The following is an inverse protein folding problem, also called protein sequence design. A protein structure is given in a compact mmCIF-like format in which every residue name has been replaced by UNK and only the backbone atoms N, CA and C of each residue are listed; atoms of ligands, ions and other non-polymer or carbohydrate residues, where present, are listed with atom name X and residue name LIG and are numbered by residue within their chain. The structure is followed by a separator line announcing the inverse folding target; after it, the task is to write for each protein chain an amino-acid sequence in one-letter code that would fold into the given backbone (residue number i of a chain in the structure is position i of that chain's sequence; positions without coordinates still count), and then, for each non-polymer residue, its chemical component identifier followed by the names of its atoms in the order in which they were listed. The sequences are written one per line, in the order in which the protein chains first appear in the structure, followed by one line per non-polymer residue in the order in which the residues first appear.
data_IF_551150427699
#
_entry.id   IF_551150427699
#
_cell.length_a   1.000
_cell.length_b   1.000
_cell.length_c   1.000
_cell.angle_alpha   90.00
_cell.angle_beta   90.00
_cell.angle_gamma   90.00
#
_symmetry.space_group_name_H-M   'P 1'
#
loop_
_entity.id
_entity.type
_entity.pdbx_description
1 polymer ?
#
# COMPACT_ATOMS: atom_id res chain seq x y z
N UNK A 1 -19.20 -16.54 -56.91
CA UNK A 1 -18.11 -17.56 -55.98
C UNK A 1 -17.90 -16.39 -55.09
N UNK A 2 -18.57 -16.68 -53.73
CA UNK A 2 -18.47 -15.60 -52.48
C UNK A 2 -17.46 -16.15 -51.54
N UNK A 3 -16.45 -15.20 -51.47
CA UNK A 3 -14.95 -15.51 -50.47
C UNK A 3 -15.93 -14.78 -49.29
N UNK A 4 -16.00 -16.46 -48.77
CA UNK A 4 -16.34 -16.37 -47.20
C UNK A 4 -15.25 -16.33 -46.49
N UNK A 5 -14.03 -14.91 -46.14
CA UNK A 5 -13.36 -14.78 -45.31
C UNK A 5 -13.31 -15.21 -43.82
N UNK A 6 -12.75 -16.74 -43.25
CA UNK A 6 -12.66 -16.81 -42.26
C UNK A 6 -12.01 -16.01 -41.25
N UNK A 7 -12.65 -15.58 -40.82
CA UNK A 7 -12.60 -14.68 -39.26
C UNK A 7 -12.36 -15.60 -37.87
N UNK A 8 -11.52 -16.70 -38.21
CA UNK A 8 -11.37 -17.74 -36.81
C UNK A 8 -9.59 -16.78 -36.62
N UNK A 9 -10.01 -16.61 -35.05
CA UNK A 9 -8.93 -15.89 -34.25
C UNK A 9 -8.29 -14.66 -34.24
N UNK A 10 -9.82 -13.46 -33.69
CA UNK A 10 -9.60 -12.24 -33.31
C UNK A 10 -8.91 -12.19 -32.16
N UNK A 11 -7.77 -12.65 -31.69
CA UNK A 11 -7.11 -13.08 -29.99
C UNK A 11 -7.59 -11.03 -29.65
N UNK A 12 -7.90 -10.32 -30.42
CA UNK A 12 -8.11 -8.85 -29.65
C UNK A 12 -9.57 -8.63 -29.83
N UNK A 13 -10.44 -9.49 -30.02
CA UNK A 13 -11.55 -9.69 -30.08
C UNK A 13 -12.43 -8.04 -30.05
N UNK A 14 -12.13 -7.32 -31.26
CA UNK A 14 -12.45 -5.94 -31.49
C UNK A 14 -14.03 -5.52 -31.18
N UNK A 15 -15.08 -6.77 -31.20
CA UNK A 15 -16.09 -6.57 -31.00
C UNK A 15 -16.67 -6.27 -29.87
N UNK A 16 -15.50 -6.25 -28.60
CA UNK A 16 -16.11 -5.93 -27.51
C UNK A 16 -15.86 -4.41 -26.81
N UNK A 17 -14.60 -4.11 -27.76
CA UNK A 17 -14.30 -2.69 -27.35
C UNK A 17 -15.64 -1.59 -26.88
N UNK A 18 -15.01 -1.27 -25.52
CA UNK A 18 -15.53 -0.57 -24.87
C UNK A 18 -15.44 0.96 -25.52
N UNK A 19 -16.34 2.09 -25.39
CA UNK A 19 -15.92 3.58 -25.77
C UNK A 19 -14.28 3.57 -25.32
N UNK A 20 -13.75 4.22 -26.55
CA UNK A 20 -12.12 4.73 -26.45
C UNK A 20 -12.40 5.33 -25.07
N UNK A 21 -11.30 5.05 -24.23
CA UNK A 21 -10.67 5.69 -22.58
C UNK A 21 -10.08 6.73 -23.43
N UNK A 22 -11.19 7.67 -22.45
CA UNK A 22 -11.27 9.26 -22.53
C UNK A 22 -9.06 9.69 -22.45
N UNK A 23 -8.91 10.72 -23.09
CA UNK A 23 -7.80 10.59 -23.31
C UNK A 23 -7.63 11.91 -22.02
N UNK A 24 -6.69 11.68 -20.95
CA UNK A 24 -6.28 13.03 -20.26
C UNK A 24 -5.61 12.85 -20.61
N UNK A 25 -5.03 14.64 -20.91
CA UNK A 25 -4.07 15.15 -21.06
C UNK A 25 -3.36 15.90 -20.15
N UNK A 26 -2.26 15.73 -19.82
CA UNK A 26 -1.58 16.56 -18.91
C UNK A 26 -1.90 17.98 -18.82
N UNK A 27 -1.92 18.38 -17.30
CA UNK A 27 -2.06 19.50 -17.12
C UNK A 27 -0.94 20.54 -16.37
N UNK A 28 -0.26 21.56 -17.88
CA UNK A 28 0.45 22.40 -17.56
C UNK A 28 0.83 22.95 -15.93
N UNK A 29 -0.87 23.41 -15.65
CA UNK A 29 -0.68 24.18 -14.21
C UNK A 29 -0.27 23.08 -13.12
N UNK A 30 -0.21 21.70 -13.19
CA UNK A 30 0.37 21.00 -12.35
C UNK A 30 1.13 20.06 -12.66
N UNK A 31 1.55 19.99 -13.89
CA UNK A 31 2.39 19.60 -14.31
C UNK A 31 4.33 19.68 -13.35
N UNK A 32 4.87 18.62 -13.04
CA UNK A 32 5.99 18.81 -12.29
C UNK A 32 5.78 19.17 -10.62
N UNK A 33 4.89 19.59 -10.18
CA UNK A 33 4.20 19.79 -8.99
C UNK A 33 4.74 18.73 -8.10
N UNK A 34 5.20 19.34 -6.75
CA UNK A 34 5.61 18.68 -5.42
C UNK A 34 3.84 18.87 -4.63
N UNK A 35 3.35 17.79 -3.83
CA UNK A 35 2.77 17.95 -2.51
C UNK A 35 3.46 17.55 -0.99
N UNK A 36 4.66 16.99 -1.50
CA UNK A 36 5.73 16.62 0.03
C UNK A 36 5.11 17.67 1.03
N UNK A 37 5.63 16.82 2.25
CA UNK A 37 5.21 17.99 3.33
C UNK A 37 6.93 18.83 3.31
N UNK A 38 7.05 20.10 3.46
CA UNK A 38 7.81 20.53 4.12
C UNK A 38 9.02 19.96 5.14
N UNK A 39 9.82 19.89 5.36
CA UNK A 39 10.60 19.50 6.47
C UNK A 39 9.93 20.54 7.77
N UNK A 40 9.73 21.65 7.75
CA UNK A 40 8.78 22.98 9.04
C UNK A 40 7.63 22.08 9.25
N UNK A 41 6.79 21.77 8.70
CA UNK A 41 5.60 21.47 8.60
C UNK A 41 4.89 19.78 8.98
N UNK A 42 6.46 19.25 8.96
CA UNK A 42 6.58 17.36 9.44
C UNK A 42 6.75 17.45 10.81
N UNK A 43 6.28 15.89 11.40
CA UNK A 43 6.39 15.57 13.03
C UNK A 43 7.87 15.35 12.84
N UNK A 44 8.82 16.00 13.54
CA UNK A 44 10.57 15.72 13.31
C UNK A 44 10.91 14.45 13.79
N UNK A 45 10.08 13.35 14.76
CA UNK A 45 9.89 12.25 15.33
C UNK A 45 9.42 11.41 14.63
N UNK A 46 8.46 11.35 13.33
CA UNK A 46 7.61 10.62 12.47
C UNK A 46 8.77 10.58 11.24
N UNK A 47 9.38 11.47 11.43
CA UNK A 47 10.24 12.30 9.80
C UNK A 47 11.21 11.09 9.95
N UNK A 48 11.54 11.81 11.19
CA UNK A 48 13.11 10.59 11.92
C UNK A 48 13.14 8.87 11.99
N UNK A 49 11.71 8.12 12.22
CA UNK A 49 11.55 7.27 12.65
C UNK A 49 10.86 6.02 11.33
N UNK A 50 9.98 7.07 10.64
CA UNK A 50 9.58 6.29 9.46
C UNK A 50 9.97 6.91 8.04
N UNK A 51 10.79 8.18 7.72
CA UNK A 51 10.85 8.52 6.41
C UNK A 51 12.49 8.25 5.65
N UNK A 52 13.27 7.25 6.44
CA UNK A 52 14.29 7.38 5.81
C UNK A 52 14.83 6.81 4.34
N UNK A 53 13.78 7.54 3.42
CA UNK A 53 13.80 7.36 2.28
C UNK A 53 13.99 8.92 1.25
N UNK A 54 13.67 9.82 2.34
CA UNK A 54 14.01 11.18 2.58
C UNK A 54 15.05 11.67 1.86
N UNK A 55 15.27 12.46 0.46
CA UNK A 55 16.64 12.81 -0.03
C UNK A 55 16.78 14.18 0.96
N UNK A 56 18.15 14.53 0.44
CA UNK A 56 18.51 16.08 0.64
C UNK A 56 17.78 16.79 -0.07
N UNK A 57 16.82 18.07 -0.14
CA UNK A 57 15.90 18.92 -0.56
C UNK A 57 16.70 19.42 -1.92
N UNK A 58 17.72 19.59 -2.18
CA UNK A 58 18.66 19.69 -3.16
C UNK A 58 18.90 19.11 -4.19
N UNK A 59 18.81 17.02 -3.93
CA UNK A 59 18.79 16.29 -4.96
C UNK A 59 17.39 16.16 -4.78
N UNK A 60 16.08 16.05 -4.05
CA UNK A 60 14.56 15.75 -4.59
C UNK A 60 13.96 17.01 -4.91
N UNK A 61 14.94 17.91 -5.15
CA UNK A 61 13.94 19.02 -6.36
C UNK A 61 14.69 18.53 -7.62
N UNK A 62 15.69 17.63 -7.80
CA UNK A 62 16.34 17.89 -9.19
C UNK A 62 16.58 16.16 -9.78
N UNK A 63 15.98 15.04 -8.76
CA UNK A 63 16.07 13.79 -9.43
C UNK A 63 15.02 13.61 -10.56
N UNK A 64 15.15 12.36 -10.32
CA UNK A 64 14.19 11.60 -11.54
C UNK A 64 12.70 11.79 -11.12
N UNK A 65 12.08 11.83 -10.12
CA UNK A 65 11.01 11.42 -9.72
C UNK A 65 10.16 12.97 -9.91
N UNK A 66 10.94 14.17 -9.45
CA UNK A 66 10.43 15.38 -9.63
C UNK A 66 10.06 16.08 -11.19
N UNK A 67 10.97 15.15 -11.93
CA UNK A 67 10.77 14.94 -13.33
C UNK A 67 9.55 14.21 -13.96
N UNK A 68 8.34 13.41 -13.07
CA UNK A 68 8.04 12.73 -13.67
C UNK A 68 6.64 13.74 -13.94
N UNK A 69 6.04 13.08 -15.11
CA UNK A 69 4.30 13.71 -15.36
C UNK A 69 3.44 12.79 -14.91
N UNK A 70 2.68 13.57 -13.61
CA UNK A 70 1.88 12.83 -12.58
C UNK A 70 0.65 13.96 -12.78
N UNK A 71 0.50 14.87 -13.28
CA UNK A 71 -0.25 15.58 -13.10
C UNK A 71 -1.86 15.61 -12.86
N UNK A 72 -2.68 14.51 -13.50
CA UNK A 72 -4.03 13.84 -13.20
C UNK A 72 -3.99 13.31 -11.39
N UNK A 73 -2.92 12.69 -11.11
CA UNK A 73 -2.62 12.24 -9.51
C UNK A 73 -2.39 13.36 -9.01
N UNK A 74 -1.69 14.37 -9.12
CA UNK A 74 -1.62 15.68 -7.89
C UNK A 74 -2.65 16.55 -8.29
N UNK A 75 -3.11 16.49 -9.11
CA UNK A 75 -4.52 17.53 -8.90
C UNK A 75 -5.62 16.70 -8.32
N UNK A 76 -5.79 15.67 -8.32
CA UNK A 76 -6.48 14.62 -7.58
C UNK A 76 -6.52 14.74 -6.16
N UNK A 77 -4.78 14.46 -5.82
CA UNK A 77 -4.96 14.22 -4.16
C UNK A 77 -4.32 16.01 -3.84
N UNK A 78 -4.25 16.87 -4.31
CA UNK A 78 -4.46 18.10 -3.94
C UNK A 78 -6.22 19.07 -4.07
N UNK A 79 -7.11 18.32 -4.60
CA UNK A 79 -8.48 18.58 -3.83
C UNK A 79 -9.31 17.52 -3.08
N UNK A 80 -8.38 16.84 -3.25
CA UNK A 80 -8.97 15.70 -2.08
C UNK A 80 -8.36 16.32 -0.81
N UNK A 81 -7.34 16.84 -0.63
CA UNK A 81 -7.02 17.61 0.80
C UNK A 81 -7.34 18.83 0.95
N UNK A 82 -7.79 19.59 -0.24
CA UNK A 82 -8.45 20.64 0.27
C UNK A 82 -9.90 19.93 0.77
N UNK A 83 -9.99 19.05 0.04
CA UNK A 83 -11.57 18.69 0.31
C UNK A 83 -12.08 18.65 2.10
N UNK A 84 -10.58 17.34 2.60
CA UNK A 84 -11.04 16.75 4.18
C UNK A 84 -9.69 17.63 4.90
N UNK A 85 -9.00 18.26 4.41
CA UNK A 85 -7.94 18.56 5.49
C UNK A 85 -6.88 17.31 5.63
N UNK A 86 -7.05 16.18 5.21
CA UNK A 86 -5.83 15.03 5.84
C UNK A 86 -5.39 14.47 4.13
N UNK A 87 -4.29 14.01 4.31
CA UNK A 87 -3.72 13.36 3.31
C UNK A 87 -3.81 11.88 3.75
N UNK A 88 -3.55 10.89 2.38
CA UNK A 88 -3.66 9.56 2.40
C UNK A 88 -2.49 9.33 3.16
N UNK A 89 -3.23 8.14 4.00
CA UNK A 89 -1.80 7.24 5.00
C UNK A 89 -1.44 6.29 4.39
N UNK A 90 -0.22 6.20 3.92
CA UNK A 90 0.34 4.82 3.16
C UNK A 90 1.46 4.46 3.90
N UNK A 91 1.01 2.93 4.73
CA UNK A 91 2.59 2.35 5.21
C UNK A 91 2.66 1.57 4.46
N UNK A 92 4.02 1.25 4.35
CA UNK A 92 4.64 0.45 3.97
C UNK A 92 6.26 -0.20 4.18
N UNK A 93 5.65 -1.80 3.80
CA UNK A 93 6.42 -3.11 4.49
C UNK A 93 7.26 -3.51 3.16
N UNK A 94 8.56 -4.11 4.33
CA UNK A 94 9.46 -4.40 2.60
C UNK A 94 10.06 -5.54 3.48
N UNK A 95 10.45 -6.31 2.65
CA UNK A 95 10.76 -8.03 2.99
C UNK A 95 12.11 -8.38 3.49
N UNK A 96 13.00 -7.84 3.73
CA UNK A 96 14.61 -7.94 3.66
C UNK A 96 15.37 -7.22 4.91
N UNK A 97 15.94 -7.51 5.50
CA UNK A 97 16.59 -7.20 6.53
C UNK A 97 18.17 -7.12 6.20
N UNK A 98 18.70 -7.29 4.76
CA UNK A 98 20.14 -7.46 4.08
C UNK A 98 20.67 -6.19 4.30
N UNK A 99 22.03 -5.91 4.44
CA UNK A 99 22.42 -4.21 4.48
C UNK A 99 22.32 -3.51 3.05
N UNK A 100 22.16 -4.38 2.35
CA UNK A 100 21.92 -3.65 0.59
C UNK A 100 20.71 -4.66 0.19
N UNK A 101 19.31 -4.14 0.78
CA UNK A 101 17.96 -4.72 0.10
C UNK A 101 17.35 -3.97 -1.09
N UNK A 102 17.42 -4.84 -1.99
CA UNK A 102 16.61 -4.52 -3.46
C UNK A 102 15.51 -4.15 -2.89
N UNK A 103 14.71 -5.04 -2.40
CA UNK A 103 12.93 -5.14 -2.10
C UNK A 103 12.94 -3.16 -0.70
N UNK A 104 13.80 -3.30 0.18
CA UNK A 104 13.94 -1.95 0.73
C UNK A 104 14.17 -0.52 -0.18
N UNK A 105 15.17 -0.60 -1.01
CA UNK A 105 15.46 0.08 -1.91
C UNK A 105 14.59 0.69 -2.89
N UNK A 106 13.09 -0.64 -3.59
CA UNK A 106 12.56 -0.46 -4.09
C UNK A 106 11.20 0.33 -3.65
N UNK A 107 10.98 0.13 -2.12
CA UNK A 107 10.03 0.60 -1.11
C UNK A 107 10.20 2.09 -1.01
N UNK A 108 11.80 2.55 -0.76
CA UNK A 108 12.06 3.99 -0.96
C UNK A 108 11.71 4.56 -2.69
N UNK A 109 11.82 3.73 -3.30
CA UNK A 109 11.30 4.55 -4.64
C UNK A 109 9.84 4.76 -4.73
N UNK A 110 9.04 3.47 -4.41
CA UNK A 110 7.96 3.62 -3.95
C UNK A 110 7.35 5.07 -2.92
N UNK A 111 7.66 5.06 -2.03
CA UNK A 111 7.97 5.49 -0.63
C UNK A 111 8.19 7.32 -1.73
N UNK A 112 9.12 7.64 -2.09
CA UNK A 112 9.66 8.93 -2.59
C UNK A 112 7.96 9.47 -3.74
N UNK A 113 7.78 8.25 -4.65
CA UNK A 113 6.46 8.75 -5.67
C UNK A 113 5.59 9.34 -4.87
N UNK A 114 4.80 8.32 -3.65
CA UNK A 114 3.87 8.78 -3.16
C UNK A 114 3.89 9.54 -2.47
N UNK A 115 5.10 10.28 -1.44
CA UNK A 115 5.49 11.32 -0.84
C UNK A 115 5.13 12.82 -1.67
N UNK A 116 5.82 12.75 -2.92
CA UNK A 116 5.51 13.77 -4.02
C UNK A 116 4.46 13.78 -4.14
N UNK A 117 3.86 12.92 -4.02
CA UNK A 117 1.82 13.09 -4.76
C UNK A 117 1.07 13.29 -3.71
N UNK A 118 1.61 14.03 -2.08
CA UNK A 118 1.28 14.25 -1.32
C UNK A 118 0.66 13.15 -0.25
N UNK A 119 0.84 11.81 -0.17
CA UNK A 119 0.34 11.61 0.99
C UNK A 119 1.48 10.97 2.12
N UNK A 120 0.78 10.68 3.22
CA UNK A 120 1.67 11.06 4.82
C UNK A 120 2.29 9.30 4.61
N UNK A 121 3.77 9.02 4.23
CA UNK A 121 4.29 7.62 4.03
C UNK A 121 4.97 7.32 5.41
N UNK A 122 4.84 6.43 5.70
CA UNK A 122 5.75 5.66 6.89
C UNK A 122 6.04 4.31 6.42
N UNK A 123 7.65 4.15 6.36
CA UNK A 123 8.13 2.86 6.32
C UNK A 123 8.64 2.02 7.37
N UNK A 124 7.69 0.82 7.65
CA UNK A 124 8.32 0.11 8.35
C UNK A 124 9.40 -0.63 8.80
N UNK A 125 10.20 -0.60 9.60
CA UNK A 125 11.75 -1.34 9.80
C UNK A 125 11.07 -2.67 10.71
N UNK A 126 11.42 -3.83 9.88
CA UNK A 126 10.94 -4.81 10.52
C UNK A 126 12.32 -5.57 11.70
N UNK A 127 13.42 -4.88 11.63
CA UNK A 127 14.34 -5.07 12.76
C UNK A 127 13.77 -5.29 14.26
N UNK A 128 14.13 -6.19 15.27
CA UNK A 128 13.49 -6.50 16.02
C UNK A 128 12.45 -7.13 16.20
N UNK A 129 11.56 -6.88 15.23
CA UNK A 129 10.05 -7.84 15.20
C UNK A 129 10.50 -9.17 15.73
N UNK A 130 9.86 -9.76 17.06
CA UNK A 130 9.33 -10.99 17.64
C UNK A 130 9.17 -12.20 16.29
N UNK A 131 9.46 -13.20 16.14
CA UNK A 131 9.08 -14.59 15.40
C UNK A 131 7.30 -14.45 16.00
N UNK A 132 6.51 -14.35 15.19
CA UNK A 132 4.68 -14.27 15.57
C UNK A 132 4.78 -15.87 16.70
N UNK A 133 4.36 -15.60 17.69
CA UNK A 133 3.78 -16.68 18.98
C UNK A 133 2.59 -16.03 19.32
N UNK A 134 2.50 -16.93 20.55
CA UNK A 134 1.12 -16.26 21.20
C UNK A 134 1.00 -15.74 22.65
N UNK A 135 2.27 -14.97 22.73
CA UNK A 135 2.62 -14.03 23.96
C UNK A 135 3.08 -12.76 23.90
N UNK A 136 4.03 -12.56 23.07
CA UNK A 136 4.66 -11.24 22.33
C UNK A 136 3.85 -10.34 22.02
N UNK A 137 2.36 -10.06 22.10
CA UNK A 137 1.64 -9.34 21.77
C UNK A 137 2.02 -7.36 22.02
N UNK A 138 2.73 -7.84 22.92
CA UNK A 138 2.65 -5.98 23.92
C UNK A 138 4.38 -5.78 23.20
N UNK A 139 4.94 -6.85 22.72
CA UNK A 139 6.36 -6.30 22.04
C UNK A 139 6.27 -5.22 21.58
N UNK A 140 6.92 -3.76 21.58
CA UNK A 140 7.61 -2.72 21.09
C UNK A 140 7.06 -2.26 19.69
N UNK A 141 8.21 -3.36 19.32
CA UNK A 141 8.13 -3.83 17.47
C UNK A 141 6.33 -4.15 17.16
N UNK A 142 5.77 -5.28 17.81
CA UNK A 142 4.48 -5.74 17.40
C UNK A 142 3.51 -4.07 17.44
N UNK A 143 3.50 -3.86 18.59
CA UNK A 143 2.43 -2.44 19.01
C UNK A 143 2.64 -1.45 17.89
N UNK A 144 3.83 -1.09 17.55
CA UNK A 144 3.93 -0.33 16.20
C UNK A 144 3.55 -0.95 15.04
N UNK A 145 3.82 -1.58 14.74
CA UNK A 145 3.15 -2.58 13.17
C UNK A 145 1.73 -2.28 13.26
N UNK A 146 1.09 -2.59 14.48
CA UNK A 146 -0.29 -2.87 14.72
C UNK A 146 -0.74 -1.43 14.42
N UNK A 147 -0.74 -0.21 15.08
CA UNK A 147 -0.92 1.05 15.15
C UNK A 147 -0.55 1.94 13.62
N UNK A 148 0.63 1.65 13.07
CA UNK A 148 0.60 1.69 11.84
C UNK A 148 -0.21 1.11 10.61
N UNK A 149 -0.60 -0.14 11.05
CA UNK A 149 -1.39 -0.92 9.83
C UNK A 149 -2.98 0.13 10.23
N UNK A 150 -3.02 0.14 11.48
CA UNK A 150 -4.51 0.70 11.94
C UNK A 150 -4.70 2.40 11.32
N UNK A 151 -3.76 3.20 11.10
CA UNK A 151 -3.48 4.08 11.28
C UNK A 151 -3.60 4.39 9.72
N UNK A 152 -3.18 3.78 9.34
CA UNK A 152 -3.51 3.59 7.28
C UNK A 152 -4.65 3.53 6.22
N UNK A 153 -4.10 3.88 5.14
CA UNK A 153 -5.42 4.01 4.17
C UNK A 153 -5.26 3.25 3.52
N UNK A 154 -3.98 3.04 3.25
CA UNK A 154 -3.88 2.02 1.87
C UNK A 154 -2.16 1.14 2.44
N UNK A 155 -1.40 0.26 1.96
CA UNK A 155 -0.35 -0.23 1.83
C UNK A 155 0.46 -0.55 0.85
N UNK A 156 1.41 -0.56 1.02
CA UNK A 156 2.55 -0.76 0.04
C UNK A 156 3.55 -2.02 0.33
N UNK A 157 3.48 -3.27 -0.32
CA UNK A 157 4.32 -4.50 0.43
C UNK A 157 4.97 -4.59 -0.93
N UNK A 158 6.65 -4.85 -0.23
CA UNK A 158 7.50 -4.82 -1.09
C UNK A 158 8.59 -6.02 -0.60
N UNK A 159 8.59 -7.46 -1.39
CA UNK A 159 9.06 -8.54 -0.79
C UNK A 159 10.12 -8.77 -2.17
N UNK A 160 11.08 -9.39 -1.33
CA UNK A 160 12.01 -10.21 -2.64
C UNK A 160 11.55 -11.38 -2.89
N UNK A 161 12.25 -12.31 -3.88
CA UNK A 161 11.75 -13.55 -4.14
C UNK A 161 12.85 -13.95 -3.36
N UNK A 162 12.28 -15.46 -2.12
CA UNK A 162 13.53 -16.69 -1.89
C UNK A 162 12.95 -17.46 -2.12
N UNK A 163 13.91 -18.51 -2.10
CA UNK A 163 13.53 -19.77 -2.72
C UNK A 163 12.44 -19.89 -3.53
N UNK A 164 11.72 -19.26 -4.41
CA UNK A 164 10.87 -18.98 -5.12
C UNK A 164 9.44 -18.26 -4.39
N UNK A 165 9.52 -17.97 -3.33
CA UNK A 165 8.43 -17.41 -2.37
C UNK A 165 8.47 -16.21 -1.74
N UNK A 166 7.45 -16.11 -1.10
CA UNK A 166 7.50 -14.61 0.10
C UNK A 166 8.61 -15.02 1.02
N UNK A 167 9.32 -14.19 1.43
CA UNK A 167 10.32 -13.98 2.50
C UNK A 167 9.49 -14.50 4.36
N UNK A 168 10.73 -15.28 5.19
CA UNK A 168 10.15 -15.09 6.31
C UNK A 168 10.24 -13.79 7.08
N UNK A 169 10.70 -12.87 6.63
CA UNK A 169 10.93 -11.70 7.08
C UNK A 169 9.42 -10.75 6.81
N UNK A 170 8.55 -11.03 5.81
CA UNK A 170 7.73 -10.16 4.64
C UNK A 170 6.61 -11.18 5.72
N UNK A 171 6.12 -12.22 5.33
CA UNK A 171 5.23 -12.94 6.19
C UNK A 171 5.25 -13.13 7.59
N UNK A 172 6.46 -12.53 8.17
CA UNK A 172 6.12 -12.93 9.78
C UNK A 172 5.82 -11.07 10.23
N UNK A 173 5.27 -10.46 9.14
CA UNK A 173 4.91 -9.12 9.72
C UNK A 173 4.02 -8.84 9.35
N UNK A 174 3.34 -9.96 8.11
CA UNK A 174 2.00 -10.03 7.88
C UNK A 174 0.96 -10.83 8.97
N UNK A 175 1.90 -11.38 9.65
CA UNK A 175 1.23 -12.60 10.73
C UNK A 175 1.09 -11.70 12.09
N UNK A 176 1.92 -10.51 12.28
CA UNK A 176 1.20 -10.11 13.70
C UNK A 176 0.49 -9.48 13.72
N UNK A 177 -0.30 -9.04 12.41
CA UNK A 177 -1.78 -7.71 12.08
C UNK A 177 -2.64 -8.94 11.64
N UNK A 178 -3.59 -8.48 12.82
CA UNK A 178 -4.71 -9.26 13.24
C UNK A 178 -5.95 -9.27 12.07
N UNK A 179 -7.02 -9.87 12.15
CA UNK A 179 -8.25 -9.50 11.15
C UNK A 179 -8.90 -8.65 11.72
N UNK A 180 -9.14 -8.56 13.42
CA UNK A 180 -9.87 -8.15 13.75
C UNK A 180 -9.08 -7.85 15.55
N UNK A 181 -9.22 -7.06 15.95
CA UNK A 181 -9.21 -6.82 17.54
C UNK A 181 -9.92 -6.05 18.20
N UNK A 182 -11.18 -6.77 19.31
CA UNK A 182 -12.19 -6.22 18.99
C UNK A 182 -13.08 -6.02 18.21
N UNK A 183 -13.58 -4.38 17.65
CA UNK A 183 -14.47 -3.61 16.77
C UNK A 183 -13.37 -3.34 15.99
N UNK A 184 -12.17 -2.96 15.67
CA UNK A 184 -11.06 -2.45 14.89
C UNK A 184 -10.55 -3.36 14.16
N UNK A 185 -10.71 -3.24 12.59
CA UNK A 185 -10.47 -4.14 11.14
C UNK A 185 -8.97 -3.47 10.92
N UNK A 186 -8.10 -3.75 11.12
CA UNK A 186 -6.70 -3.08 10.69
C UNK A 186 -6.08 -3.31 9.30
N UNK A 187 -6.90 -3.57 8.54
CA UNK A 187 -6.71 -3.77 7.03
C UNK A 187 -8.16 -4.15 6.17
N UNK A 188 -9.32 -4.49 7.03
CA UNK A 188 -10.18 -4.24 6.13
C UNK A 188 -10.28 -3.57 5.07
N UNK A 189 -11.06 -3.43 4.26
CA UNK A 189 -11.55 -2.35 3.16
C UNK A 189 -10.04 -1.11 2.49
N UNK A 190 -9.17 -1.57 3.27
CA UNK A 190 -7.83 -0.45 2.74
C UNK A 190 -7.44 -0.91 1.63
N UNK A 191 -6.68 -0.18 0.62
CA UNK A 191 -5.94 -0.43 -0.57
C UNK A 191 -4.59 -1.08 -0.46
N UNK A 192 -4.33 -1.60 -1.27
CA UNK A 192 -3.09 -2.36 -1.50
C UNK A 192 -2.09 -2.29 -2.65
N UNK A 193 -1.16 -1.83 -3.02
CA UNK A 193 -0.48 -2.27 -3.83
C UNK A 193 0.92 -3.11 -3.47
N UNK A 194 1.21 -4.14 -4.27
CA UNK A 194 2.27 -5.52 -4.44
C UNK A 194 3.33 -5.02 -5.49
N UNK A 195 4.78 -5.31 -4.58
CA UNK A 195 6.21 -5.44 -5.70
C UNK A 195 6.81 -6.56 -5.34
N UNK A 196 7.33 -6.99 -5.85
CA UNK A 196 8.19 -7.63 -5.84
C UNK A 196 10.32 -7.34 -6.57
N UNK A 197 11.23 -7.81 -5.74
CA UNK A 197 12.32 -7.75 -6.59
C UNK A 197 12.71 -9.13 -6.72
N UNK A 198 13.76 -9.53 -7.10
CA UNK A 198 14.56 -10.93 -8.01
C UNK A 198 15.56 -10.54 -8.25
N UNK A 199 16.56 -11.64 -7.37
CA UNK A 199 17.87 -12.15 -7.85
C UNK A 199 18.32 -12.31 -9.46
N UNK A 200 17.82 -12.79 -9.96
CA UNK A 200 17.42 -13.67 -11.02
C UNK A 200 16.26 -12.94 -12.18
N UNK A 201 15.93 -13.78 -13.41
CA UNK A 201 14.89 -13.58 -14.19
C UNK A 201 13.83 -12.77 -14.02
N UNK A 202 12.97 -12.82 -14.35
CA UNK A 202 11.78 -12.38 -14.32
C UNK A 202 10.94 -13.68 -13.84
N UNK A 203 10.28 -12.83 -12.17
CA UNK A 203 9.38 -13.85 -11.74
C UNK A 203 8.28 -13.30 -11.20
N UNK A 204 6.86 -14.51 -10.62
CA UNK A 204 6.20 -13.64 -10.18
C UNK A 204 5.16 -14.23 -8.94
N UNK A 205 6.06 -15.14 -8.55
CA UNK A 205 5.33 -15.98 -7.49
C UNK A 205 5.28 -15.15 -6.42
N UNK A 206 6.24 -14.21 -6.07
CA UNK A 206 6.13 -13.57 -4.63
C UNK A 206 4.79 -12.31 -4.72
N UNK A 207 4.75 -11.73 -5.38
CA UNK A 207 3.86 -10.76 -6.03
C UNK A 207 2.05 -11.87 -6.33
N UNK A 208 1.90 -12.77 -6.51
CA UNK A 208 1.28 -13.66 -6.63
C UNK A 208 0.31 -14.23 -5.05
N UNK A 209 1.13 -14.44 -4.29
CA UNK A 209 1.10 -14.92 -3.09
C UNK A 209 0.83 -13.58 -2.32
N UNK A 210 1.45 -12.52 -2.54
CA UNK A 210 0.81 -11.25 -1.45
C UNK A 210 -0.32 -10.57 -2.03
N UNK A 211 -0.47 -11.10 -3.54
CA UNK A 211 -1.87 -10.44 -4.02
C UNK A 211 -3.38 -11.74 -3.13
N UNK A 212 -2.82 -12.44 -3.12
CA UNK A 212 -3.48 -14.01 -2.31
C UNK A 212 -3.60 -12.98 -0.78
N UNK A 213 -2.47 -13.19 -0.09
CA UNK A 213 -2.26 -12.52 1.19
C UNK A 213 -3.29 -11.18 1.70
N UNK A 214 -3.18 -10.31 0.43
CA UNK A 214 -4.12 -9.05 0.51
C UNK A 214 -5.55 -9.75 0.74
N UNK A 215 -5.94 -10.64 -0.07
CA UNK A 215 -7.58 -11.08 -0.36
C UNK A 215 -7.29 -11.51 0.99
N UNK A 216 -6.63 -12.36 1.52
CA UNK A 216 -7.14 -12.72 3.15
C UNK A 216 -7.03 -11.78 3.74
N UNK A 217 -6.68 -10.74 3.90
CA UNK A 217 -6.68 -9.57 4.51
C UNK A 217 -7.72 -8.49 4.65
N UNK A 218 -8.39 -8.81 3.66
CA UNK A 218 -9.56 -8.38 3.16
C UNK A 218 -9.02 -6.72 2.59
N UNK A 219 -8.31 -6.73 2.15
CA UNK A 219 -7.62 -5.43 1.42
C UNK A 219 -8.01 -5.34 -0.07
N UNK A 220 -8.07 -4.15 -0.98
CA UNK A 220 -8.26 -4.11 -2.00
C UNK A 220 -7.09 -3.76 -2.83
N UNK A 221 -6.66 -5.00 -2.98
CA UNK A 221 -5.39 -5.33 -4.31
C UNK A 221 -5.27 -4.46 -5.30
N UNK A 222 -4.62 -3.19 -5.75
CA UNK A 222 -4.61 -2.51 -7.03
C UNK A 222 -4.49 -3.57 -8.13
N UNK A 223 -5.27 -3.51 -9.08
CA UNK A 223 -5.04 -4.52 -10.80
C UNK A 223 -3.03 -4.90 -11.18
N UNK A 224 -2.59 -3.42 -10.89
CA UNK A 224 -1.20 -3.01 -11.42
C UNK A 224 -0.46 -3.74 -10.62
N UNK A 225 0.98 -4.09 -10.58
CA UNK A 225 2.08 -4.52 -10.05
C UNK A 225 3.06 -4.65 -10.53
N UNK A 226 4.13 -4.36 -9.93
CA UNK A 226 5.67 -4.66 -9.59
C UNK A 226 6.31 -5.63 -9.65
N UNK A 227 7.05 -6.30 -10.24
CA UNK A 227 8.21 -7.34 -10.65
C UNK A 227 9.95 -7.38 -10.87
N UNK A 228 10.46 -6.76 -10.51
CA UNK A 228 12.13 -6.10 -10.78
C UNK A 228 12.83 -7.39 -11.34
N UNK A 229 13.28 -7.63 -12.41
CA UNK A 229 14.04 -8.89 -12.49
C UNK A 229 15.63 -8.54 -12.38
N UNK A 230 16.56 -9.67 -11.76
CA UNK A 230 18.22 -9.29 -11.75
C UNK A 230 18.30 -8.12 -11.06
N UNK A 231 17.81 -7.55 -9.71
CA UNK A 231 17.67 -5.82 -9.15
C UNK A 231 18.85 -5.68 -8.83
N UNK A 232 19.64 -6.36 -8.34
CA UNK A 232 20.96 -6.13 -8.64
C UNK A 232 21.70 -4.81 -9.68
N UNK A 233 20.71 -5.09 -10.92
CA UNK A 233 21.69 -4.35 -12.10
C UNK A 233 20.58 -3.53 -12.64
N UNK A 234 19.40 -3.02 -11.59
CA UNK A 234 18.42 -1.90 -11.68
C UNK A 234 18.58 -0.67 -10.82
N UNK A 235 19.42 -0.59 -9.92
CA UNK A 235 19.75 0.19 -8.97
C UNK A 235 21.25 0.77 -9.13
N UNK A 236 21.32 1.92 -9.05
CA UNK A 236 23.04 2.60 -8.66
C UNK A 236 24.07 1.77 -7.40
N UNK A 237 24.87 2.29 -7.85
CA UNK A 237 26.06 2.08 -6.74
C UNK A 237 25.56 2.35 -5.18
N UNK A 238 25.16 2.39 -4.20
CA UNK A 238 25.82 3.01 -2.70
C UNK A 238 26.83 3.99 -3.07
N UNK A 239 26.91 5.09 -2.74
CA UNK A 239 27.80 6.25 -2.16
C UNK A 239 27.78 7.04 -0.90
N UNK A 240 28.65 7.44 -0.43
CA UNK A 240 28.52 8.15 0.95
C UNK A 240 27.96 9.50 0.69
N UNK A 241 27.52 9.12 2.12
CA UNK A 241 25.81 10.62 1.85
C UNK A 241 26.47 11.44 2.70
N UNK A 242 28.12 11.57 3.37
CA UNK A 242 28.87 12.49 4.10
C UNK A 242 29.60 13.66 3.09
N UNK A 243 29.34 12.77 1.99
CA UNK A 243 30.25 13.82 0.24
C UNK A 243 28.78 14.17 -0.38
N UNK A 244 28.97 15.22 -0.10
CA UNK A 244 27.69 16.14 -0.36
C UNK A 244 27.60 16.31 -2.32
N UNK A 245 29.21 16.38 -2.99
CA UNK A 245 29.23 16.71 -4.18
C UNK A 245 28.67 15.42 -5.10
N UNK A 246 29.55 14.33 -4.22
CA UNK A 246 29.17 12.51 -4.89
C UNK A 246 27.58 12.06 -4.37
N UNK A 247 27.51 12.74 -3.61
CA UNK A 247 25.42 12.55 -2.85
C UNK A 247 24.93 12.84 -4.19
N UNK A 248 25.23 14.24 -4.36
CA UNK A 248 24.02 14.86 -5.66
C UNK A 248 24.55 14.62 -6.65
N UNK A 249 25.72 14.15 -7.45
CA UNK A 249 25.76 13.65 -8.87
C UNK A 249 25.25 12.11 -9.08
N UNK A 250 24.99 11.49 -7.63
CA UNK A 250 24.26 9.88 -7.65
C UNK A 250 22.78 10.16 -7.90
N UNK A 251 22.48 11.03 -7.28
CA UNK A 251 20.60 11.42 -7.16
C UNK A 251 20.43 10.75 -5.21
N UNK A 252 21.75 10.43 -4.48
CA UNK A 252 21.45 10.17 -3.34
C UNK A 252 21.69 8.43 -3.28
N UNK A 253 22.54 8.15 -4.46
CA UNK A 253 22.94 6.61 -4.53
C UNK A 253 21.79 5.51 -4.44
N UNK A 254 22.07 4.42 -4.90
CA UNK A 254 21.02 3.14 -4.76
C UNK A 254 19.83 3.88 -4.96
N UNK A 255 19.83 4.38 -6.60
CA UNK A 255 18.03 4.89 -6.80
C UNK A 255 18.29 4.09 -8.20
N UNK A 256 17.34 3.87 -8.32
CA UNK A 256 16.67 3.04 -9.67
C UNK A 256 16.86 3.87 -10.85
N UNK A 257 17.51 2.82 -11.95
CA UNK A 257 18.03 3.52 -13.22
C UNK A 257 16.94 3.53 -14.03
N UNK A 258 17.16 4.29 -15.18
CA UNK A 258 15.78 4.37 -16.29
C UNK A 258 15.66 2.22 -16.96
N UNK A 259 14.51 2.21 -16.84
CA UNK A 259 13.78 1.52 -17.29
C UNK A 259 12.62 1.39 -17.29
N UNK A 260 11.72 0.44 -18.39
CA UNK A 260 10.43 -0.08 -18.14
C UNK A 260 9.62 -0.79 -16.75
N UNK A 261 10.51 -1.41 -15.73
CA UNK A 261 10.44 -1.47 -14.59
C UNK A 261 10.38 -0.02 -13.78
N UNK A 262 10.75 0.70 -13.98
CA UNK A 262 10.84 1.48 -13.06
C UNK A 262 9.71 2.38 -13.45
N UNK A 263 9.02 2.62 -14.92
CA UNK A 263 7.94 3.21 -15.47
C UNK A 263 6.80 2.22 -14.68
N UNK A 264 6.73 1.27 -14.47
CA UNK A 264 6.10 0.27 -13.83
C UNK A 264 5.36 0.45 -12.58
N UNK A 265 6.97 0.93 -12.00
CA UNK A 265 6.68 1.27 -10.43
C UNK A 265 5.65 2.35 -10.26
N UNK A 266 5.91 3.35 -10.93
CA UNK A 266 5.30 4.63 -10.91
C UNK A 266 3.96 4.53 -11.19
N UNK A 267 3.59 3.68 -12.31
CA UNK A 267 2.30 3.36 -12.80
C UNK A 267 1.34 2.67 -11.44
N UNK A 268 2.25 2.07 -10.67
CA UNK A 268 1.85 0.96 -10.05
C UNK A 268 1.67 2.41 -8.18
N UNK A 269 2.45 3.36 -8.16
CA UNK A 269 2.53 4.12 -6.76
C UNK A 269 1.09 5.56 -7.49
N UNK A 270 0.67 5.52 -9.04
CA UNK A 270 0.00 6.33 -9.17
C UNK A 270 -1.50 5.90 -9.29
N UNK A 271 -1.52 4.63 -9.59
CA UNK A 271 -3.11 3.87 -9.51
C UNK A 271 -3.19 3.12 -7.92
N UNK A 272 -2.35 3.19 -7.18
CA UNK A 272 -2.34 3.32 -5.73
C UNK A 272 -3.42 4.49 -5.08
N UNK A 273 -2.59 5.47 -5.52
CA UNK A 273 -3.24 6.73 -4.95
C UNK A 273 -4.63 7.04 -5.57
N UNK A 274 -4.86 6.60 -6.86
CA UNK A 274 -6.22 7.16 -7.47
C UNK A 274 -7.59 6.23 -6.84
N UNK A 275 -7.12 4.58 -6.71
CA UNK A 275 -7.92 4.02 -6.21
C UNK A 275 -7.80 4.05 -4.53
N UNK A 276 -6.86 4.63 -3.55
CA UNK A 276 -7.04 5.27 -2.17
C UNK A 276 -8.46 6.27 -2.01
N UNK A 277 -7.94 7.34 -2.78
CA UNK A 277 -9.24 8.46 -2.62
C UNK A 277 -10.60 8.27 -2.97
N UNK A 278 -10.73 7.25 -4.24
CA UNK A 278 -11.95 6.53 -4.94
C UNK A 278 -12.41 5.75 -3.56
N UNK A 279 -11.44 5.03 -2.75
CA UNK A 279 -12.49 4.21 -2.14
C UNK A 279 -12.54 4.15 -0.69
N UNK A 280 -11.30 5.15 0.08
CA UNK A 280 -11.19 5.71 1.21
C UNK A 280 -12.60 6.23 1.98
N UNK A 281 -13.18 7.04 1.15
CA UNK A 281 -14.55 7.91 1.27
C UNK A 281 -15.79 6.77 1.41
N UNK A 282 -15.49 5.65 1.00
CA UNK A 282 -16.60 4.46 1.29
C UNK A 282 -16.63 3.03 1.84
N UNK A 283 -15.30 3.08 2.88
CA UNK A 283 -14.54 1.96 3.71
C UNK A 283 -16.22 0.98 4.43
N UNK A 284 -16.36 2.25 5.02
CA UNK A 284 -17.62 1.91 6.03
C UNK A 284 -18.82 1.16 4.79
N UNK A 285 -19.55 1.01 4.15
CA UNK A 285 -20.07 1.17 2.60
C UNK A 285 -19.55 -0.35 2.63
N UNK A 286 -18.68 -0.44 1.87
CA UNK A 286 -17.91 -1.43 1.85
C UNK A 286 -17.24 -3.04 2.60
N UNK A 287 -17.57 -2.25 3.84
CA UNK A 287 -17.66 -3.11 4.95
C UNK A 287 -18.97 -3.45 5.52
N UNK A 288 -19.85 -3.04 5.37
CA UNK A 288 -21.23 -3.04 5.39
C UNK A 288 -21.92 -4.30 4.79
N UNK A 289 -21.53 -5.93 5.61
CA UNK A 289 -21.61 -6.99 4.47
C UNK A 289 -23.05 -7.56 5.20
N UNK A 290 -24.05 -7.92 3.89
CA UNK A 290 -25.20 -8.61 4.22
C UNK A 290 -25.07 -9.93 5.27
N UNK A 291 -24.09 -10.59 5.61
CA UNK A 291 -24.12 -11.82 6.65
C UNK A 291 -23.64 -11.15 8.10
N UNK A 292 -23.10 -9.91 8.13
CA UNK A 292 -22.49 -9.70 9.42
C UNK A 292 -23.80 -9.07 9.90
N UNK A 293 -24.86 -8.32 9.02
CA UNK A 293 -25.73 -7.76 9.54
C UNK A 293 -27.06 -8.92 10.24
N UNK A 294 -26.86 -10.19 9.49
CA UNK A 294 -27.52 -11.37 10.14
C UNK A 294 -27.45 -11.97 11.14
N UNK A 295 -26.01 -12.03 11.49
CA UNK A 295 -25.58 -12.40 12.70
C UNK A 295 -26.03 -11.71 13.67
N UNK A 296 -25.60 -10.25 13.60
CA UNK A 296 -25.87 -9.31 14.63
C UNK A 296 -27.65 -9.62 14.91
N UNK A 297 -28.26 -9.42 14.31
CA UNK A 297 -30.04 -9.83 14.24
C UNK A 297 -30.30 -10.83 15.10
N UNK A 298 -29.77 -11.99 14.66
CA UNK A 298 -29.67 -13.49 15.57
C UNK A 298 -29.21 -13.31 16.71
N UNK A 299 -27.83 -12.66 16.77
CA UNK A 299 -27.61 -12.57 18.71
C UNK A 299 -28.36 -11.51 19.29
N UNK A 300 -28.90 -10.74 18.60
CA UNK A 300 -29.90 -9.59 19.54
C UNK A 300 -31.56 -9.98 19.74
N UNK A 301 -31.95 -11.29 18.88
CA UNK A 301 -33.10 -11.85 19.03
C UNK A 301 -32.86 -13.18 20.07
N UNK A 302 -31.49 -13.84 20.13
CA UNK A 302 -31.23 -15.03 21.21
C UNK A 302 -31.22 -14.14 22.45
N UNK A 303 -30.41 -12.84 22.53
CA UNK A 303 -30.11 -12.28 23.67
C UNK A 303 -31.78 -11.47 24.31
N UNK A 304 -32.73 -10.77 23.65
CA UNK A 304 -33.94 -10.77 23.87
C UNK A 304 -34.81 -11.86 24.33
N UNK A 305 -34.90 -13.17 24.09
CA UNK A 305 -35.20 -14.13 24.26
C UNK A 305 -34.93 -14.77 25.32
N UNK A 306 -33.06 -14.79 26.15
CA UNK A 306 -32.90 -14.84 27.23
C UNK A 306 -33.26 -14.01 28.56
N UNK A 307 -33.28 -12.68 28.06
CA UNK A 307 -33.78 -11.29 28.49
C UNK A 307 -35.38 -11.93 29.66
N UNK A 308 -36.07 -12.02 28.48
CA UNK A 308 -37.64 -12.50 28.85
C UNK A 308 -37.99 -13.71 29.52
N UNK A 309 -36.58 -14.96 29.43
CA UNK A 309 -36.72 -15.62 30.26
C UNK A 309 -35.94 -15.37 31.91
N UNK A 310 -35.08 -14.40 31.79
CA UNK A 310 -34.62 -14.54 33.34
C UNK A 310 -35.90 -13.34 33.43
N UNK A 311 -36.12 -12.64 33.27
CA UNK A 311 -37.49 -11.92 33.79
C UNK A 311 -38.50 -12.75 34.48
N UNK A 312 -38.01 -14.20 34.00
CA UNK A 312 -39.79 -14.94 34.26
C UNK A 312 -39.38 -15.85 35.65
N UNK A 313 -37.98 -15.44 36.04
CA UNK A 313 -37.28 -16.98 37.23
C UNK A 313 -38.28 -16.73 38.72
N UNK A 314 -39.32 -18.13 39.36
CA UNK A 314 -40.45 -17.89 39.86
C UNK A 314 -41.90 -17.38 39.32
N UNK A 315 -42.72 -17.07 38.25
CA UNK A 315 -43.83 -16.86 38.27
C UNK A 315 -44.25 -15.90 38.95
N UNK A 316 -43.71 -14.43 39.42
CA UNK A 316 -43.95 -13.08 39.88
C UNK A 316 -42.90 -12.25 39.18
N UNK A 317 -43.68 -11.58 38.37
CA UNK A 317 -42.88 -10.09 37.42
C UNK A 317 -42.22 -9.55 38.57
N UNK A 318 -41.37 -9.10 38.73
CA UNK A 318 -40.21 -8.68 39.43
C UNK A 318 -40.49 -6.99 39.04
N UNK A 319 -41.05 -6.55 37.41
CA UNK A 319 -41.37 -5.37 37.07
C UNK A 319 -42.67 -4.44 38.09
N UNK A 320 -43.24 -5.12 38.74
CA UNK A 320 -44.26 -4.56 39.11
C UNK A 320 -44.28 -4.37 40.73
N UNK A 321 -43.63 -3.83 41.40
CA UNK A 321 -43.29 -3.16 42.63
C UNK A 321 -42.38 -1.63 42.47
#
# INVERSE_FOLDING_TARGET
MSSTTNKRGDLNNNSVLRKPVQEFLPDPAWAHRSLAVSEKHDDGDVRAQYRPFLLTQDVADEDWISKLELSTAVRLASSEFERTGERLKILVLYGSMRGRSYSKLLSYEGSRILWRLGCDVRVYNPSGLPIKDDVQHDHPKVQELRELSKWSDGHVWVCPEQHGTITAVFKNQIDWIPLSTGSVRPTQGRTLAIAQVNGGSQSFNTVNQLRQLGRWMRMFTIPNQSSVPTAYKQFTDAVDKNDENVYRQAEGGSRMMPSGNRDRLVDCMEELVKYTILMRQHFDLFNDRFSEREDKRRKEEEARKKAEESDSVNGVNVKSM
#
